data_IF_652327790783
#
_entry.id   IF_652327790783
#
_cell.length_a   1.000
_cell.length_b   1.000
_cell.length_c   1.000
_cell.angle_alpha   90.00
_cell.angle_beta   90.00
_cell.angle_gamma   90.00
#
_symmetry.space_group_name_H-M   'P 1'
#
loop_
_entity.id
_entity.type
_entity.pdbx_description
1 polymer ?
#
# COMPACT_ATOMS: atom_id res chain seq x y z
N UNK A 1 22.69 17.56 40.61
CA UNK A 1 23.01 18.98 40.39
C UNK A 1 23.81 19.02 38.86
N UNK A 2 22.98 20.04 38.50
CA UNK A 2 23.26 20.78 37.18
C UNK A 2 24.82 20.52 36.31
N UNK A 3 24.70 20.01 34.59
CA UNK A 3 23.65 21.39 33.78
C UNK A 3 23.41 20.44 32.51
N UNK A 4 22.68 21.57 32.08
CA UNK A 4 21.70 21.71 30.60
C UNK A 4 22.66 22.87 30.10
N UNK A 5 22.70 22.71 28.98
CA UNK A 5 23.91 23.35 27.90
C UNK A 5 22.75 23.61 26.82
N UNK A 6 22.11 24.79 26.72
CA UNK A 6 21.21 25.32 25.51
C UNK A 6 21.97 26.06 24.62
N UNK A 7 21.90 26.11 23.72
CA UNK A 7 22.83 27.08 22.36
C UNK A 7 22.02 27.63 20.86
N UNK A 8 20.81 28.01 20.93
CA UNK A 8 21.07 28.99 19.89
C UNK A 8 21.20 29.05 18.50
N UNK A 9 20.15 28.62 17.34
CA UNK A 9 19.61 30.27 17.19
C UNK A 9 20.41 31.02 16.40
N UNK A 10 20.60 30.78 15.24
CA UNK A 10 21.06 32.11 14.07
C UNK A 10 19.87 31.58 13.26
N UNK A 11 18.89 32.78 12.70
CA UNK A 11 18.33 33.13 11.74
C UNK A 11 19.14 34.49 10.89
N UNK A 12 19.24 34.19 9.22
CA UNK A 12 19.89 35.07 8.75
C UNK A 12 18.70 35.26 7.21
N UNK A 13 17.68 36.49 7.55
CA UNK A 13 17.08 36.39 6.02
C UNK A 13 18.38 37.87 5.30
N UNK A 14 17.71 37.22 3.63
CA UNK A 14 17.77 38.54 3.14
C UNK A 14 17.09 38.24 1.46
N UNK A 15 15.87 38.94 1.10
CA UNK A 15 15.64 39.23 0.15
C UNK A 15 16.53 39.62 -1.23
N UNK A 16 15.98 39.63 -2.41
CA UNK A 16 15.68 40.72 -3.69
C UNK A 16 14.73 39.91 -4.89
N UNK A 17 13.98 41.18 -4.76
CA UNK A 17 12.75 41.67 -5.91
C UNK A 17 13.26 41.60 -7.06
N UNK A 18 12.49 40.69 -8.21
CA UNK A 18 12.52 41.06 -9.54
C UNK A 18 10.88 41.79 -10.18
N UNK A 19 11.44 42.76 -10.27
CA UNK A 19 10.43 43.85 -10.67
C UNK A 19 10.66 44.38 -12.46
N UNK A 20 9.36 44.01 -13.25
CA UNK A 20 9.56 43.90 -14.83
C UNK A 20 8.32 44.27 -15.22
N UNK A 21 8.35 45.82 -15.48
CA UNK A 21 7.18 46.90 -15.88
C UNK A 21 6.87 46.93 -16.92
N UNK A 22 5.30 47.22 -17.50
CA UNK A 22 5.08 46.69 -18.64
C UNK A 22 5.63 48.12 -19.72
N UNK A 23 5.69 47.68 -20.85
CA UNK A 23 4.98 48.63 -22.36
C UNK A 23 4.68 47.91 -23.63
N UNK A 24 3.62 48.39 -23.87
CA UNK A 24 3.60 48.55 -25.27
C UNK A 24 1.74 47.84 -26.00
N UNK A 25 0.93 48.50 -25.99
CA UNK A 25 -0.32 47.85 -27.06
C UNK A 25 0.48 48.61 -28.33
N UNK A 26 -0.05 47.86 -29.48
CA UNK A 26 -1.27 48.53 -30.07
C UNK A 26 -2.20 47.82 -30.92
N UNK A 27 -3.59 47.69 -31.20
CA UNK A 27 -4.62 47.37 -31.46
C UNK A 27 -4.50 47.46 -32.94
N UNK A 28 -4.56 46.41 -34.42
CA UNK A 28 -5.43 46.89 -35.18
C UNK A 28 -6.83 45.73 -35.37
N UNK A 29 -8.12 45.93 -35.50
CA UNK A 29 -8.92 45.30 -36.23
C UNK A 29 -9.82 44.11 -36.03
N UNK A 30 -10.33 43.33 -35.08
CA UNK A 30 -11.54 42.33 -35.68
C UNK A 30 -12.18 42.42 -36.62
N UNK A 31 -12.01 41.85 -37.54
CA UNK A 31 -12.78 41.49 -38.48
C UNK A 31 -14.21 40.63 -37.52
N UNK A 32 -15.30 40.83 -38.15
CA UNK A 32 -16.64 39.68 -38.18
C UNK A 32 -16.48 39.12 -39.03
N UNK A 33 -16.17 37.63 -38.28
CA UNK A 33 -16.63 36.31 -39.30
C UNK A 33 -17.15 34.88 -38.37
N UNK A 34 -18.14 34.67 -39.08
CA UNK A 34 -19.29 33.39 -38.74
C UNK A 34 -18.27 32.18 -37.50
N UNK A 35 -19.26 31.31 -36.55
CA UNK A 35 -18.64 30.27 -36.27
C UNK A 35 -18.86 30.06 -34.85
N UNK A 36 -19.91 30.20 -34.56
CA UNK A 36 -19.95 29.57 -32.90
C UNK A 36 -20.50 28.04 -33.18
N UNK A 37 -18.95 27.12 -33.25
CA UNK A 37 -19.69 26.04 -32.94
C UNK A 37 -19.08 25.91 -31.65
N UNK A 38 -19.67 25.42 -30.83
CA UNK A 38 -19.86 25.08 -29.26
C UNK A 38 -18.85 23.70 -29.39
N UNK A 39 -18.20 23.70 -28.33
CA UNK A 39 -17.19 22.70 -27.94
C UNK A 39 -17.94 21.29 -27.39
N UNK A 40 -18.09 20.73 -28.43
CA UNK A 40 -18.32 19.50 -27.85
C UNK A 40 -17.66 18.65 -26.68
N UNK A 41 -18.29 18.45 -25.63
CA UNK A 41 -17.41 17.88 -24.46
C UNK A 41 -16.66 16.24 -25.07
N UNK A 42 -15.60 16.76 -24.96
CA UNK A 42 -14.91 14.92 -25.64
C UNK A 42 -15.02 14.44 -24.27
N UNK A 43 -15.50 12.99 -24.76
CA UNK A 43 -15.54 12.16 -23.89
C UNK A 43 -14.07 11.97 -22.79
N UNK A 44 -14.51 12.27 -21.43
CA UNK A 44 -13.58 12.23 -20.51
C UNK A 44 -13.68 10.77 -20.42
N UNK A 45 -13.01 10.01 -20.93
CA UNK A 45 -12.25 8.51 -20.84
C UNK A 45 -12.68 8.35 -19.23
N UNK A 46 -13.60 7.33 -18.60
CA UNK A 46 -14.23 7.27 -17.53
C UNK A 46 -13.20 5.69 -17.48
N UNK A 47 -12.21 5.76 -16.97
CA UNK A 47 -11.67 4.35 -16.88
C UNK A 47 -12.30 3.67 -16.07
N UNK A 48 -12.95 2.52 -16.89
CA UNK A 48 -13.62 1.61 -15.98
C UNK A 48 -13.02 1.07 -14.69
N UNK A 49 -13.45 1.41 -13.70
CA UNK A 49 -13.07 0.67 -12.18
C UNK A 49 -13.34 -0.48 -12.69
N UNK A 50 -12.21 -1.41 -12.92
CA UNK A 50 -12.04 -2.66 -12.54
C UNK A 50 -12.38 -3.18 -11.59
N UNK A 51 -13.63 -4.08 -12.01
CA UNK A 51 -14.26 -5.09 -10.80
C UNK A 51 -13.52 -5.59 -10.13
N UNK A 52 -13.09 -5.53 -8.88
CA UNK A 52 -12.09 -6.25 -7.73
C UNK A 52 -13.22 -7.27 -7.25
N UNK A 53 -12.22 -8.72 -7.24
CA UNK A 53 -13.17 -9.70 -6.82
C UNK A 53 -11.82 -9.58 -4.97
N UNK A 54 -13.19 -9.35 -4.44
CA UNK A 54 -12.95 -8.99 -2.55
C UNK A 54 -13.05 -10.80 -1.87
N UNK A 55 -12.96 -11.12 -1.30
CA UNK A 55 -12.34 -12.46 -0.67
C UNK A 55 -13.59 -12.50 0.26
N UNK A 56 -13.12 -11.97 1.48
CA UNK A 56 -14.29 -11.65 2.55
C UNK A 56 -13.69 -10.37 3.59
N UNK A 57 -13.98 -10.01 4.54
CA UNK A 57 -13.65 -8.91 5.72
C UNK A 57 -13.61 -9.68 6.84
N UNK A 58 -12.20 -9.86 7.61
CA UNK A 58 -12.32 -10.22 8.91
C UNK A 58 -12.12 -9.20 9.72
N UNK A 59 -12.96 -9.31 10.88
CA UNK A 59 -12.66 -7.98 12.27
C UNK A 59 -12.31 -8.55 13.57
N UNK A 60 -11.36 -7.61 13.72
CA UNK A 60 -10.73 -8.40 15.37
C UNK A 60 -10.64 -6.92 15.68
N UNK A 61 -11.36 -6.82 17.09
CA UNK A 61 -11.44 -5.70 17.54
C UNK A 61 -12.11 -4.66 16.86
N UNK A 62 -11.07 -3.60 17.27
CA UNK A 62 -11.62 -2.37 16.27
C UNK A 62 -10.55 -1.93 15.00
N UNK A 63 -10.86 -3.19 14.11
CA UNK A 63 -9.62 -3.12 13.54
C UNK A 63 -10.58 -4.33 12.35
N UNK A 64 -10.54 -4.14 10.56
CA UNK A 64 -10.86 -4.87 9.74
C UNK A 64 -10.02 -4.97 8.56
N UNK A 65 -9.63 -6.15 8.24
CA UNK A 65 -8.65 -6.65 7.13
C UNK A 65 -9.40 -6.91 6.09
N UNK A 66 -9.40 -6.56 4.75
CA UNK A 66 -9.96 -6.97 3.93
C UNK A 66 -9.09 -7.63 2.29
N UNK A 67 -9.22 -8.61 1.85
CA UNK A 67 -8.03 -8.94 0.68
C UNK A 67 -8.70 -8.76 -0.72
N UNK A 68 -8.06 -8.33 -1.71
CA UNK A 68 -8.69 -7.93 -3.15
C UNK A 68 -7.54 -8.59 -3.96
N UNK A 69 -8.16 -8.78 -5.10
CA UNK A 69 -7.92 -9.55 -6.24
C UNK A 69 -8.29 -9.17 -7.63
N UNK A 70 -7.55 -8.71 -8.77
CA UNK A 70 -8.07 -8.49 -9.93
C UNK A 70 -9.57 -9.76 -10.51
N UNK A 71 -8.83 -10.81 -9.98
CA UNK A 71 -9.75 -11.80 -10.86
C UNK A 71 -9.23 -12.85 -9.92
N UNK A 72 -10.25 -14.29 -9.90
CA UNK A 72 -9.64 -15.42 -9.36
C UNK A 72 -9.03 -16.71 -10.48
N UNK A 73 -8.88 -16.21 -11.55
CA UNK A 73 -8.48 -17.03 -13.04
C UNK A 73 -7.29 -16.15 -13.50
N UNK A 74 -6.02 -16.14 -13.57
CA UNK A 74 -4.99 -15.79 -14.20
C UNK A 74 -4.14 -16.52 -15.75
N UNK A 75 -3.81 -15.56 -16.50
CA UNK A 75 -2.91 -16.54 -17.48
C UNK A 75 -1.69 -16.45 -16.89
N UNK A 76 -0.82 -17.88 -17.39
CA UNK A 76 0.60 -17.57 -17.17
C UNK A 76 1.25 -16.04 -17.47
N UNK A 77 1.45 -15.64 -16.88
CA UNK A 77 2.52 -13.98 -17.22
C UNK A 77 1.92 -13.12 -17.17
N UNK A 78 0.93 -13.40 -17.08
CA UNK A 78 -0.08 -12.44 -16.06
C UNK A 78 0.01 -11.54 -14.90
N UNK A 79 0.01 -9.93 -14.81
CA UNK A 79 0.26 -9.51 -13.75
C UNK A 79 -1.24 -10.13 -12.58
N UNK A 80 -0.41 -10.25 -11.80
CA UNK A 80 -1.63 -10.66 -10.40
C UNK A 80 -1.76 -9.51 -9.76
N UNK A 81 -2.35 -9.22 -9.70
CA UNK A 81 -2.80 -7.92 -8.78
C UNK A 81 -3.74 -8.20 -7.56
N UNK A 82 -2.32 -8.04 -6.21
CA UNK A 82 -3.57 -8.27 -4.31
C UNK A 82 -3.22 -7.56 -3.98
N UNK A 83 -4.01 -7.34 -2.82
CA UNK A 83 -3.35 -6.01 -2.12
C UNK A 83 -5.15 -6.01 -1.03
N UNK A 84 -4.40 -6.12 0.06
CA UNK A 84 -4.94 -5.80 1.27
C UNK A 84 -5.07 -4.71 1.43
N UNK A 85 -6.34 -4.57 2.72
CA UNK A 85 -6.89 -2.99 3.52
C UNK A 85 -6.73 -3.29 4.48
N UNK A 86 -6.22 -2.76 5.34
CA UNK A 86 -6.36 -2.67 7.20
C UNK A 86 -6.72 -1.13 7.02
N UNK A 87 -8.56 -1.31 8.13
CA UNK A 87 -9.12 -0.35 8.51
C UNK A 87 -9.37 -0.49 9.92
N UNK A 88 -9.25 1.63 10.40
CA UNK A 88 -9.29 1.12 11.57
C UNK A 88 -11.25 1.62 11.94
N UNK A 89 -11.79 0.87 12.54
CA UNK A 89 -13.17 1.47 13.15
C UNK A 89 -13.87 1.81 14.53
N UNK A 90 -12.93 1.62 15.34
CA UNK A 90 -12.93 1.91 16.45
C UNK A 90 -13.49 3.63 16.84
N UNK A 91 -13.92 3.59 18.35
CA UNK A 91 -14.60 4.80 18.98
C UNK A 91 -14.23 6.29 18.28
N UNK A 92 -12.55 6.52 18.26
CA UNK A 92 -11.93 7.89 17.78
C UNK A 92 -11.48 7.96 16.97
N UNK A 93 -11.15 9.42 16.46
CA UNK A 93 -11.15 9.48 14.95
C UNK A 93 -9.88 8.93 14.28
N UNK A 94 -8.82 8.40 15.14
CA UNK A 94 -7.53 8.01 14.96
C UNK A 94 -6.90 7.13 15.89
N UNK A 95 -6.30 6.34 15.79
CA UNK A 95 -5.45 5.31 16.66
C UNK A 95 -3.39 5.29 15.96
N UNK A 96 -2.87 5.04 16.86
CA UNK A 96 -1.39 4.64 16.42
C UNK A 96 -1.43 3.36 16.18
N UNK A 97 -0.71 3.11 15.72
CA UNK A 97 -0.06 1.60 15.99
C UNK A 97 1.38 1.20 16.03
N UNK A 98 1.78 -0.12 16.73
CA UNK A 98 3.31 -0.10 16.91
C UNK A 98 3.82 -1.51 15.87
N UNK A 99 4.00 -1.52 15.11
CA UNK A 99 4.20 -2.85 14.02
C UNK A 99 5.29 -3.36 13.78
N UNK A 100 6.14 -4.00 12.69
CA UNK A 100 7.54 -4.10 12.61
C UNK A 100 7.59 -3.13 11.04
N UNK A 101 8.31 -3.34 9.65
CA UNK A 101 8.46 -3.11 8.41
C UNK A 101 6.96 -2.53 8.19
N UNK A 102 5.94 -3.55 8.08
CA UNK A 102 4.68 -3.18 7.79
C UNK A 102 3.56 -3.73 8.83
N UNK A 103 2.46 -3.28 9.22
CA UNK A 103 1.78 -3.91 10.15
C UNK A 103 1.12 -4.78 9.26
N UNK A 104 0.83 -5.14 8.01
CA UNK A 104 0.36 -6.22 7.03
C UNK A 104 1.55 -6.66 6.37
N UNK A 105 1.76 -8.09 6.40
CA UNK A 105 2.61 -9.10 5.87
C UNK A 105 2.07 -10.03 4.78
N UNK A 106 2.48 -10.07 3.96
CA UNK A 106 1.90 -11.70 3.22
C UNK A 106 2.51 -13.18 3.03
N UNK A 107 2.15 -13.76 2.51
CA UNK A 107 2.67 -15.63 2.13
C UNK A 107 1.37 -15.75 1.25
N UNK A 108 2.54 -16.82 0.63
CA UNK A 108 1.99 -17.97 -0.66
C UNK A 108 1.78 -19.16 -0.26
N UNK A 109 1.02 -19.63 -0.69
CA UNK A 109 0.60 -21.24 -0.66
C UNK A 109 0.60 -21.28 -2.05
N UNK A 110 1.06 -22.49 -3.09
CA UNK A 110 1.01 -23.15 -4.10
C UNK A 110 0.92 -24.63 -3.74
N UNK A 111 -0.76 -24.76 -4.65
CA UNK A 111 -1.35 -26.64 -3.99
C UNK A 111 -1.01 -27.74 -4.75
N UNK A 112 -0.37 -26.88 -5.94
CA UNK A 112 -0.26 -28.49 -7.25
C UNK A 112 0.84 -28.82 -6.57
N UNK A 113 2.24 -27.97 -6.36
CA UNK A 113 3.58 -28.64 -6.02
C UNK A 113 3.65 -28.28 -4.56
N UNK A 114 2.37 -28.41 -3.58
CA UNK A 114 2.93 -28.29 -2.38
C UNK A 114 3.98 -27.28 -1.70
N UNK A 115 4.04 -25.99 -2.39
CA UNK A 115 4.98 -25.37 -2.16
C UNK A 115 4.07 -23.90 -0.64
N UNK A 116 4.96 -23.80 0.24
CA UNK A 116 4.63 -22.70 1.24
C UNK A 116 5.82 -21.76 1.23
N UNK A 117 5.67 -20.93 0.62
CA UNK A 117 6.42 -19.40 0.83
C UNK A 117 5.87 -18.58 2.04
N UNK A 118 6.40 -18.15 2.76
CA UNK A 118 6.47 -17.51 3.98
C UNK A 118 7.20 -16.55 3.85
N UNK A 119 6.38 -15.20 4.19
CA UNK A 119 6.24 -13.79 4.36
C UNK A 119 7.92 -13.26 4.81
N UNK A 120 8.97 -12.82 4.22
CA UNK A 120 10.04 -12.08 5.30
C UNK A 120 9.68 -10.81 5.27
N UNK A 121 10.13 -10.16 6.74
CA UNK A 121 9.74 -8.69 7.16
C UNK A 121 11.05 -8.58 8.15
N UNK A 122 11.77 -7.34 7.98
CA UNK A 122 12.21 -7.46 8.76
C UNK A 122 11.19 -6.36 10.01
N UNK A 123 12.05 -6.57 11.16
CA UNK A 123 11.33 -5.87 12.96
C UNK A 123 11.80 -4.53 13.34
N UNK A 124 11.55 -3.54 12.27
CA UNK A 124 12.04 -2.01 12.99
C UNK A 124 10.53 -2.08 13.45
N UNK A 125 10.41 -1.23 14.50
CA UNK A 125 9.49 -0.84 15.75
C UNK A 125 8.89 0.64 14.95
N UNK A 126 8.27 0.29 13.84
CA UNK A 126 7.58 1.65 13.54
C UNK A 126 6.16 1.95 13.79
N UNK A 127 5.66 3.12 13.72
CA UNK A 127 4.59 3.67 14.35
C UNK A 127 3.89 3.80 13.55
N UNK A 128 2.44 4.07 13.35
CA UNK A 128 1.74 4.52 11.96
C UNK A 128 0.27 4.51 12.80
N UNK A 129 0.21 6.26 12.32
CA UNK A 129 -1.41 6.61 12.48
C UNK A 129 -2.47 6.28 11.77
N UNK A 130 -3.64 5.39 11.90
CA UNK A 130 -4.70 4.87 11.31
C UNK A 130 -5.61 5.71 11.41
N UNK A 131 -6.72 6.42 10.10
CA UNK A 131 -8.23 7.40 10.65
C UNK A 131 -9.15 6.73 10.59
N UNK A 132 -10.18 6.64 10.98
CA UNK A 132 -11.06 6.14 11.60
C UNK A 132 -11.80 5.80 9.89
N UNK A 133 -12.48 4.86 9.86
CA UNK A 133 -13.24 4.62 8.38
C UNK A 133 -12.46 4.85 6.85
N UNK A 134 -10.83 4.86 7.44
CA UNK A 134 -10.16 5.11 5.88
C UNK A 134 -9.60 4.05 6.14
N UNK A 135 -9.79 3.06 4.80
CA UNK A 135 -8.65 1.80 4.50
C UNK A 135 -7.15 2.28 4.27
N UNK A 136 -6.28 1.93 4.69
CA UNK A 136 -5.16 2.09 4.02
C UNK A 136 -4.11 0.68 3.33
N UNK A 137 -4.23 1.03 2.24
CA UNK A 137 -3.87 -0.42 1.29
C UNK A 137 -2.33 -0.85 0.92
N UNK A 138 -2.06 -2.06 0.95
CA UNK A 138 -0.93 -2.33 1.38
C UNK A 138 -0.91 -3.72 0.29
N UNK A 139 -0.44 -3.40 -0.90
CA UNK A 139 0.04 -4.35 -2.23
C UNK A 139 0.66 -5.42 -1.95
N UNK A 140 0.56 -6.30 -2.21
CA UNK A 140 1.57 -7.63 -2.36
C UNK A 140 2.21 -7.24 -3.36
N UNK A 141 3.38 -8.00 -2.43
CA UNK A 141 4.79 -7.64 -3.02
C UNK A 141 5.28 -8.96 -3.15
N UNK A 142 6.52 -9.61 -3.32
CA UNK A 142 7.31 -10.53 -3.31
C UNK A 142 8.00 -10.59 -2.20
N UNK A 143 8.40 -11.40 -0.75
CA UNK A 143 9.42 -11.12 0.33
C UNK A 143 9.56 -11.86 0.36
N UNK A 144 9.30 -12.99 -0.03
CA UNK A 144 9.68 -15.00 0.50
C UNK A 144 11.38 -14.80 -0.04
N UNK A 145 12.01 -16.15 0.41
CA UNK A 145 13.47 -16.43 -0.05
C UNK A 145 13.52 -17.52 0.31
N UNK A 146 14.90 -18.32 0.07
CA UNK A 146 15.60 -18.99 0.17
C UNK A 146 17.10 -19.13 0.55
N UNK A 147 17.44 -20.48 0.97
CA UNK A 147 18.30 -20.60 1.64
C UNK A 147 19.39 -21.70 0.68
N UNK A 148 20.65 -22.08 1.14
CA UNK A 148 21.17 -23.02 -0.05
C UNK A 148 21.33 -24.68 0.42
N UNK A 149 19.89 -24.65 1.70
CA UNK A 149 20.10 -25.74 2.27
C UNK A 149 18.48 -26.58 1.67
N UNK A 150 18.16 -25.19 0.96
CA UNK A 150 16.45 -26.23 0.57
C UNK A 150 16.54 -26.68 -0.55
N UNK A 151 15.74 -27.07 -1.11
CA UNK A 151 15.50 -28.39 -2.11
C UNK A 151 15.89 -27.43 -3.34
N UNK A 152 16.68 -28.31 -4.75
CA UNK A 152 16.27 -27.44 -6.07
C UNK A 152 15.50 -26.95 -6.39
N UNK A 153 14.22 -28.02 -6.38
CA UNK A 153 12.29 -27.80 -6.67
C UNK A 153 12.34 -26.16 -6.38
N UNK A 154 12.56 -26.28 -5.08
CA UNK A 154 11.99 -24.87 -3.75
C UNK A 154 12.66 -23.70 -4.52
N UNK A 155 14.35 -24.26 -4.86
CA UNK A 155 15.21 -22.61 -5.01
C UNK A 155 14.31 -22.48 -6.51
N UNK A 156 14.08 -23.33 -7.24
CA UNK A 156 13.86 -22.82 -8.62
C UNK A 156 12.11 -21.87 -8.68
N UNK A 157 11.82 -22.55 -7.92
CA UNK A 157 9.96 -22.00 -7.90
C UNK A 157 9.96 -20.54 -7.25
N UNK A 158 10.85 -20.41 -5.96
CA UNK A 158 11.27 -18.82 -5.28
C UNK A 158 11.54 -18.32 -6.21
N UNK A 159 12.62 -18.31 -7.11
CA UNK A 159 13.26 -17.91 -8.31
C UNK A 159 12.03 -17.34 -9.02
N UNK A 160 11.25 -17.74 -9.79
CA UNK A 160 10.69 -17.71 -10.35
C UNK A 160 9.39 -16.59 -10.19
N UNK A 161 9.22 -16.68 -9.14
CA UNK A 161 8.06 -15.73 -8.14
C UNK A 161 8.56 -14.52 -7.83
N UNK A 162 10.17 -14.25 -7.62
CA UNK A 162 10.82 -13.05 -7.16
C UNK A 162 10.75 -12.22 -8.56
N UNK A 163 10.97 -12.63 -10.19
CA UNK A 163 10.77 -11.92 -11.32
C UNK A 163 9.28 -11.89 -11.48
N UNK A 164 8.22 -12.09 -10.38
CA UNK A 164 6.88 -11.60 -10.53
C UNK A 164 6.04 -12.54 -11.89
N UNK A 165 6.79 -13.43 -11.87
CA UNK A 165 6.40 -14.66 -12.76
C UNK A 165 5.59 -16.00 -11.85
N UNK A 166 4.27 -15.49 -11.82
CA UNK A 166 3.64 -16.94 -11.19
C UNK A 166 3.08 -17.99 -12.25
N UNK A 167 4.17 -19.24 -11.77
CA UNK A 167 4.21 -20.48 -12.56
C UNK A 167 2.97 -20.77 -13.05
N UNK A 168 2.25 -21.87 -13.40
CA UNK A 168 1.13 -22.34 -13.68
C UNK A 168 0.79 -23.12 -12.52
N UNK A 169 -0.01 -23.25 -11.49
CA UNK A 169 -1.18 -23.45 -10.00
C UNK A 169 -2.14 -23.04 -9.50
N UNK A 170 -1.90 -23.59 -8.58
CA UNK A 170 -3.62 -23.06 -7.70
C UNK A 170 -2.41 -22.56 -6.70
N UNK A 171 -3.25 -20.88 -6.12
CA UNK A 171 -2.60 -19.94 -5.39
C UNK A 171 -3.30 -19.90 -4.34
N UNK A 172 -2.61 -19.81 -2.80
CA UNK A 172 -3.62 -18.96 -1.66
C UNK A 172 -2.56 -17.72 -1.56
N UNK A 173 -2.95 -16.53 -1.40
CA UNK A 173 -2.27 -15.29 -0.85
C UNK A 173 -2.65 -15.21 0.71
N UNK A 174 -2.37 -15.09 1.79
CA UNK A 174 -2.64 -14.31 3.14
C UNK A 174 -1.93 -13.42 3.33
N UNK A 175 -2.76 -12.07 3.92
CA UNK A 175 -2.25 -11.48 4.52
C UNK A 175 -2.46 -11.11 6.02
N UNK A 176 -1.47 -10.63 7.00
CA UNK A 176 -1.13 -11.21 8.37
C UNK A 176 -1.19 -9.56 8.38
N UNK A 177 -2.31 -9.47 9.27
CA UNK A 177 -1.88 -8.28 10.40
C UNK A 177 -1.41 -8.35 11.63
N UNK A 178 -0.13 -7.67 12.15
CA UNK A 178 0.55 -7.83 13.46
C UNK A 178 0.91 -6.67 13.75
N UNK A 179 0.31 -6.07 15.13
CA UNK A 179 0.98 -4.69 15.33
C UNK A 179 0.22 -4.84 16.79
N UNK A 180 0.61 -3.70 17.64
CA UNK A 180 -0.06 -3.39 19.09
C UNK A 180 -0.07 -2.31 18.69
N UNK A 181 -1.20 -1.84 19.82
CA UNK A 181 -1.60 -0.35 20.27
C UNK A 181 -0.67 0.48 20.48
N UNK A 182 -0.09 1.86 19.89
CA UNK A 182 0.72 2.32 20.09
C UNK A 182 -0.01 3.55 21.45
N UNK A 183 0.79 3.95 22.47
CA UNK A 183 0.45 5.21 23.18
C UNK A 183 1.78 5.68 23.49
N UNK A 184 1.48 7.02 23.15
CA UNK A 184 2.82 7.34 23.06
C UNK A 184 3.52 8.40 24.74
N UNK A 185 3.47 7.33 25.84
CA UNK A 185 4.01 7.56 26.84
C UNK A 185 4.52 6.56 28.05
N UNK A 186 3.70 5.61 27.84
CA UNK A 186 3.68 4.09 28.21
C UNK A 186 4.38 2.88 27.98
N UNK A 187 5.52 2.06 28.31
CA UNK A 187 5.69 1.24 27.58
C UNK A 187 5.20 -0.03 27.59
N UNK A 188 5.40 -0.76 26.28
CA UNK A 188 4.40 -2.05 25.27
C UNK A 188 4.05 -2.67 26.46
N UNK A 189 4.39 -3.01 28.18
CA UNK A 189 3.58 -4.26 28.76
C UNK A 189 2.29 -3.78 29.05
N UNK A 190 1.56 -4.71 28.41
CA UNK A 190 0.46 -4.95 28.91
C UNK A 190 -0.85 -4.37 27.89
N UNK A 191 -0.77 -3.78 26.81
CA UNK A 191 -1.27 -3.12 25.67
C UNK A 191 -1.58 -4.07 24.74
N UNK A 192 -2.96 -4.02 23.96
CA UNK A 192 -3.70 -5.33 23.08
C UNK A 192 -2.76 -5.27 21.79
N UNK A 193 -2.55 -6.79 21.70
CA UNK A 193 -1.67 -7.02 20.47
C UNK A 193 -2.69 -7.36 19.65
N UNK A 194 -2.69 -7.37 18.35
CA UNK A 194 -3.64 -7.97 17.44
C UNK A 194 -2.64 -8.78 16.46
N UNK A 195 -3.11 -10.41 16.03
CA UNK A 195 -2.66 -10.71 15.53
C UNK A 195 -3.90 -12.13 14.39
N UNK A 196 -3.76 -10.97 13.02
CA UNK A 196 -5.15 -11.96 12.77
C UNK A 196 -4.52 -11.83 11.14
N UNK A 197 -5.54 -13.03 10.25
CA UNK A 197 -4.86 -13.12 8.82
C UNK A 197 -6.37 -13.16 7.81
N UNK A 198 -6.22 -12.95 6.66
CA UNK A 198 -7.17 -13.06 5.66
C UNK A 198 -6.58 -13.71 4.85
N UNK A 199 -7.26 -14.23 3.56
CA UNK A 199 -6.58 -15.63 2.33
C UNK A 199 -7.82 -14.78 1.44
N UNK A 200 -7.07 -15.06 0.24
CA UNK A 200 -7.88 -15.10 -0.84
C UNK A 200 -7.14 -16.53 -2.11
N UNK A 201 -7.92 -17.35 -2.71
CA UNK A 201 -6.91 -18.19 -3.47
C UNK A 201 -7.74 -18.00 -5.04
N UNK A 202 -6.77 -17.76 -5.81
CA UNK A 202 -6.93 -18.25 -7.68
C UNK A 202 -5.89 -18.82 -8.35
N UNK A 203 -6.11 -19.07 -9.82
CA UNK A 203 -5.64 -20.20 -10.40
C UNK A 203 -4.91 -19.54 -11.38
N UNK A 204 -3.52 -20.06 -12.12
CA UNK A 204 -2.90 -19.50 -12.90
C UNK A 204 -2.74 -20.68 -13.93
N UNK A 205 -3.33 -20.22 -15.29
CA UNK A 205 -3.34 -21.51 -16.08
C UNK A 205 -3.36 -20.23 -17.69
#
# INVERSE_FOLDING_TARGET
MKKIAVLLLSLLLLSACGEGELKGTPTPQHQAGAGNQEPEPSPTSALKEEELVLSTKVTEGDFELALYTSKTHYAVDETIKVYAELTYTGEHEQIEIGHSMYPVGFSIEEHTRDMSIPGSMNEPYIVTTLKKDEPVKYEYSFTGGYSEQDGEDYIAFVKELMDEQFPEGQYTIAAHASFVEHAAHDGADGKPSYQFSNSISFVVE
#
